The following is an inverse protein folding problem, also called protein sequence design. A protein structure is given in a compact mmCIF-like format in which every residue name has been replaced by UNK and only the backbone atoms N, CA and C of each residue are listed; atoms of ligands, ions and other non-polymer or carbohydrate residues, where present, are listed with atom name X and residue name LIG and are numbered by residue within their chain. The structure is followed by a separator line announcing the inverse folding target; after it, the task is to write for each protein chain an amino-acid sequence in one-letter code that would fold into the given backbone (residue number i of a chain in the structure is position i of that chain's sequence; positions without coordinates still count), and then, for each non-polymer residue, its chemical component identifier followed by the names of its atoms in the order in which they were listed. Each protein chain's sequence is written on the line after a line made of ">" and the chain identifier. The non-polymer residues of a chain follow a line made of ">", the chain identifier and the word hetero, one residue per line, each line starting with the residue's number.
data_IF_748581329473
#
_entry.id   IF_748581329473
#
_cell.length_a   1.000
_cell.length_b   1.000
_cell.length_c   1.000
_cell.angle_alpha   90.00
_cell.angle_beta   90.00
_cell.angle_gamma   90.00
#
_symmetry.space_group_name_H-M   'P 1'
#
loop_
_entity.id
_entity.type
_entity.pdbx_description
1 polymer ?
#
# COMPACT_ATOMS: atom_id res chain seq x y z
N UNK A 1 -68.23 52.75 -3.91
CA UNK A 1 -66.89 52.78 -4.58
C UNK A 1 -66.17 51.61 -3.78
N UNK A 2 -66.25 50.72 -4.71
CA UNK A 2 -65.11 49.56 -4.37
C UNK A 2 -63.44 49.54 -4.80
N UNK A 3 -62.60 49.65 -3.88
CA UNK A 3 -61.32 49.63 -4.86
C UNK A 3 -60.64 48.00 -4.54
N UNK A 4 -60.62 47.72 -5.86
CA UNK A 4 -59.86 46.48 -6.46
C UNK A 4 -58.82 46.31 -6.11
N UNK A 5 -57.70 45.75 -5.04
CA UNK A 5 -56.42 45.53 -5.16
C UNK A 5 -55.89 44.48 -6.07
N UNK A 6 -55.54 44.89 -6.81
CA UNK A 6 -54.82 43.59 -7.71
C UNK A 6 -53.56 43.28 -6.91
N UNK A 7 -53.60 42.03 -6.39
CA UNK A 7 -52.26 41.30 -5.97
C UNK A 7 -51.07 41.01 -7.37
N UNK A 8 -50.13 41.69 -7.65
CA UNK A 8 -49.20 41.30 -8.59
C UNK A 8 -48.26 39.74 -8.13
N UNK A 9 -48.68 38.57 -8.59
CA UNK A 9 -47.73 37.68 -8.26
C UNK A 9 -46.34 37.69 -8.68
N UNK A 10 -45.05 38.14 -8.46
CA UNK A 10 -43.83 37.77 -8.77
C UNK A 10 -43.30 35.89 -9.01
N UNK A 11 -43.36 35.49 -10.08
CA UNK A 11 -43.07 34.16 -10.04
C UNK A 11 -41.49 34.33 -10.08
N UNK A 12 -40.74 33.82 -9.05
CA UNK A 12 -39.66 33.23 -9.03
C UNK A 12 -39.45 32.14 -9.54
N UNK A 13 -38.38 32.45 -10.65
CA UNK A 13 -37.71 31.25 -11.35
C UNK A 13 -36.84 30.20 -10.48
N UNK A 14 -37.52 29.04 -10.08
CA UNK A 14 -36.54 27.99 -9.44
C UNK A 14 -35.21 27.30 -10.33
N UNK A 15 -34.34 28.13 -10.28
CA UNK A 15 -33.46 27.37 -11.24
C UNK A 15 -32.75 25.69 -10.11
N UNK A 16 -33.45 24.83 -11.17
CA UNK A 16 -32.72 23.94 -10.93
C UNK A 16 -31.57 23.26 -10.68
N UNK A 17 -30.65 23.58 -9.98
CA UNK A 17 -28.90 22.75 -9.83
C UNK A 17 -28.46 21.91 -10.17
N UNK A 18 -28.75 21.03 -11.42
CA UNK A 18 -28.36 19.97 -11.65
C UNK A 18 -27.05 19.72 -10.64
N UNK A 19 -27.22 18.70 -9.91
CA UNK A 19 -25.86 18.30 -9.08
C UNK A 19 -25.84 17.30 -10.42
N UNK A 20 -24.45 17.63 -11.18
CA UNK A 20 -23.65 16.69 -12.13
C UNK A 20 -23.33 15.99 -10.98
N UNK A 21 -23.60 14.12 -10.55
CA UNK A 21 -23.05 13.58 -9.84
C UNK A 21 -21.93 13.03 -11.07
N UNK A 22 -20.96 13.58 -10.72
CA UNK A 22 -19.26 12.37 -11.53
C UNK A 22 -19.57 11.33 -11.14
N UNK A 23 -20.03 10.26 -11.34
CA UNK A 23 -20.40 8.95 -10.98
C UNK A 23 -19.13 8.39 -11.49
N UNK A 24 -18.07 8.04 -10.59
CA UNK A 24 -16.73 7.58 -10.57
C UNK A 24 -17.10 6.31 -11.01
N UNK A 25 -17.56 6.12 -12.43
CA UNK A 25 -17.58 4.65 -12.95
C UNK A 25 -16.17 3.80 -12.32
N UNK A 26 -16.17 3.31 -11.08
CA UNK A 26 -15.37 2.32 -10.76
C UNK A 26 -14.85 1.21 -12.40
N UNK A 27 -14.15 1.75 -13.15
CA UNK A 27 -13.73 1.12 -14.51
C UNK A 27 -13.57 -0.21 -14.52
N UNK A 28 -14.32 -1.26 -15.07
CA UNK A 28 -14.10 -2.46 -14.61
C UNK A 28 -12.68 -3.47 -15.01
N UNK A 29 -12.22 -4.01 -14.40
CA UNK A 29 -10.91 -4.88 -14.77
C UNK A 29 -10.47 -4.58 -16.00
N UNK A 30 -9.18 -4.06 -16.11
CA UNK A 30 -8.38 -3.44 -17.24
C UNK A 30 -7.62 -5.00 -17.35
N UNK A 31 -7.85 -5.97 -18.27
CA UNK A 31 -7.06 -6.96 -18.25
C UNK A 31 -5.85 -6.87 -18.56
N UNK A 32 -4.95 -5.53 -17.74
CA UNK A 32 -3.83 -5.54 -17.96
C UNK A 32 -3.06 -4.38 -16.75
N UNK A 33 -1.78 -4.74 -16.59
CA UNK A 33 -1.27 -2.84 -16.05
C UNK A 33 -2.00 -2.53 -16.82
N UNK A 34 -1.58 -1.26 -16.07
CA UNK A 34 -2.16 0.29 -16.77
C UNK A 34 -1.01 0.66 -17.49
N UNK A 35 -0.83 1.89 -18.56
CA UNK A 35 0.44 2.73 -19.19
C UNK A 35 1.05 2.72 -18.33
N UNK A 36 1.05 3.58 -17.06
CA UNK A 36 1.59 3.91 -15.74
C UNK A 36 2.61 2.80 -15.24
N UNK A 37 1.74 2.21 -14.92
CA UNK A 37 2.18 1.01 -13.92
C UNK A 37 3.23 0.13 -14.99
N UNK A 38 3.23 0.01 -16.35
CA UNK A 38 4.26 -0.56 -17.40
C UNK A 38 5.05 0.39 -17.30
N UNK A 39 5.36 1.79 -17.17
CA UNK A 39 6.21 2.68 -17.13
C UNK A 39 7.23 2.50 -15.63
N UNK A 40 6.63 2.41 -14.64
CA UNK A 40 7.32 2.39 -13.25
C UNK A 40 8.05 0.52 -13.64
N UNK A 41 7.44 -0.79 -14.61
CA UNK A 41 8.34 -1.41 -14.08
C UNK A 41 9.22 -1.44 -15.38
N UNK A 42 9.30 -0.63 -16.36
CA UNK A 42 10.07 -0.86 -17.65
C UNK A 42 11.55 0.06 -17.66
N UNK A 43 10.56 1.42 -17.33
CA UNK A 43 11.68 2.56 -17.12
C UNK A 43 12.62 2.63 -15.58
N UNK A 44 12.30 1.90 -14.95
CA UNK A 44 13.13 1.63 -13.45
C UNK A 44 13.98 0.29 -13.45
N UNK A 45 15.20 0.66 -13.01
CA UNK A 45 16.30 -0.43 -12.59
C UNK A 45 15.76 -1.73 -12.03
N UNK A 46 16.16 -2.52 -11.63
CA UNK A 46 16.17 -4.11 -11.06
C UNK A 46 15.76 -3.43 -9.61
N UNK A 47 15.74 -2.34 -8.96
CA UNK A 47 14.88 -2.24 -7.24
C UNK A 47 14.61 -0.98 -7.90
N UNK A 48 13.03 -0.73 -7.46
CA UNK A 48 11.81 0.29 -7.65
C UNK A 48 12.23 1.31 -6.70
N UNK A 49 12.00 2.94 -7.15
CA UNK A 49 11.61 3.98 -6.17
C UNK A 49 10.62 3.32 -5.36
N UNK A 50 10.80 3.61 -3.96
CA UNK A 50 9.68 3.76 -3.00
C UNK A 50 9.36 4.74 -2.29
N UNK A 51 7.91 4.65 -2.87
CA UNK A 51 7.14 6.68 -2.13
C UNK A 51 7.15 6.41 -1.28
N UNK A 52 6.84 7.48 -0.77
CA UNK A 52 7.31 8.28 0.50
C UNK A 52 5.99 9.29 1.11
N UNK A 53 5.50 9.15 2.00
CA UNK A 53 4.43 10.14 2.79
C UNK A 53 4.57 11.52 2.93
N UNK A 54 5.91 11.76 2.62
CA UNK A 54 6.48 13.29 2.26
C UNK A 54 6.11 13.97 1.01
N UNK A 55 6.21 13.13 -0.02
CA UNK A 55 6.00 13.63 -1.36
C UNK A 55 4.11 13.41 -1.69
N UNK A 56 3.11 14.57 -1.72
CA UNK A 56 2.06 14.44 -1.71
C UNK A 56 1.50 13.34 -2.95
N UNK A 57 2.14 13.33 -4.33
CA UNK A 57 1.84 12.19 -4.90
C UNK A 57 1.92 10.71 -4.64
N UNK A 58 2.95 10.61 -3.94
CA UNK A 58 3.33 9.55 -3.10
C UNK A 58 2.02 9.10 -2.48
N UNK A 59 1.67 10.19 -1.28
CA UNK A 59 0.77 9.60 -0.34
C UNK A 59 -0.72 9.45 -0.94
N UNK A 60 -0.61 10.18 -1.89
CA UNK A 60 -1.71 9.76 -2.95
C UNK A 60 -2.15 8.07 -3.25
N UNK A 61 -1.27 7.84 -3.66
CA UNK A 61 -0.91 6.15 -3.54
C UNK A 61 -1.25 5.32 -2.81
N UNK A 62 -0.21 5.72 -1.25
CA UNK A 62 -0.11 4.82 -0.45
C UNK A 62 -1.51 4.97 0.34
N UNK A 63 -2.08 5.97 0.15
CA UNK A 63 -3.90 6.05 0.97
C UNK A 63 -5.19 5.71 0.40
N UNK A 64 -4.48 4.87 -1.41
CA UNK A 64 -5.70 4.76 -2.10
C UNK A 64 -5.61 2.91 -2.26
N UNK A 65 -6.65 2.52 -1.79
CA UNK A 65 -7.13 1.36 -1.88
C UNK A 65 -6.57 0.28 -3.12
N UNK A 66 -6.07 -0.33 -3.04
CA UNK A 66 -5.40 -1.32 -3.93
C UNK A 66 -6.33 -2.41 -4.49
N UNK A 67 -6.59 -2.66 -6.06
CA UNK A 67 -7.09 -3.23 -6.92
C UNK A 67 -6.68 -4.64 -7.04
N UNK A 68 -7.27 -5.97 -7.32
CA UNK A 68 -7.04 -7.17 -7.62
C UNK A 68 -6.47 -7.36 -8.93
N UNK A 69 -5.52 -8.44 -8.74
CA UNK A 69 -5.08 -9.15 -10.21
C UNK A 69 -6.41 -9.84 -10.91
N UNK A 70 -6.17 -9.86 -12.47
CA UNK A 70 -7.01 -10.70 -13.35
C UNK A 70 -5.85 -11.74 -13.20
N UNK A 71 -6.32 -13.19 -13.74
CA UNK A 71 -5.92 -14.43 -13.93
C UNK A 71 -4.75 -13.97 -15.30
N UNK A 72 -5.64 -13.15 -16.23
CA UNK A 72 -4.12 -12.90 -17.34
C UNK A 72 -3.23 -11.74 -16.77
N UNK A 73 -3.59 -11.03 -15.77
CA UNK A 73 -1.73 -10.10 -15.19
C UNK A 73 -1.31 -11.16 -14.57
N UNK A 74 -1.86 -12.24 -13.82
CA UNK A 74 -1.08 -12.98 -12.87
C UNK A 74 -0.19 -14.12 -14.09
N UNK A 75 -0.66 -14.60 -15.01
CA UNK A 75 0.02 -15.30 -15.80
C UNK A 75 1.22 -14.29 -17.11
N UNK A 76 0.80 -12.84 -17.19
CA UNK A 76 1.84 -12.18 -17.71
C UNK A 76 3.50 -11.89 -17.26
N UNK A 77 4.61 -11.69 -18.65
CA UNK A 77 5.34 -11.63 -18.30
C UNK A 77 5.43 -9.99 -17.41
N UNK A 78 4.99 -8.87 -17.55
CA UNK A 78 4.45 -8.05 -16.78
C UNK A 78 4.02 -8.52 -14.97
N UNK A 79 3.18 -9.00 -14.70
CA UNK A 79 3.40 -9.19 -13.41
C UNK A 79 4.89 -10.10 -13.05
N UNK A 80 5.32 -11.33 -13.38
CA UNK A 80 6.72 -12.07 -13.30
C UNK A 80 7.80 -11.16 -13.07
N UNK A 81 7.72 -9.96 -14.39
CA UNK A 81 8.67 -8.89 -14.32
C UNK A 81 8.42 -7.83 -12.38
N UNK A 82 7.27 -7.76 -12.69
CA UNK A 82 6.95 -7.11 -11.23
C UNK A 82 7.28 -7.80 -10.06
N UNK A 83 6.83 -8.99 -10.02
CA UNK A 83 7.30 -10.04 -8.52
C UNK A 83 8.45 -10.12 -8.77
N UNK A 84 9.69 -9.72 -9.64
CA UNK A 84 11.65 -10.15 -9.19
C UNK A 84 11.49 -8.40 -8.34
N UNK A 85 10.91 -7.60 -9.24
CA UNK A 85 11.29 -6.19 -8.85
C UNK A 85 10.84 -6.01 -7.54
N UNK A 86 10.00 -6.52 -7.13
CA UNK A 86 9.36 -5.69 -5.36
C UNK A 86 10.18 -6.82 -4.74
N UNK A 87 10.55 -8.17 -4.80
CA UNK A 87 11.68 -8.71 -4.10
C UNK A 87 13.17 -7.75 -3.80
N UNK A 88 13.47 -7.92 -5.58
CA UNK A 88 14.98 -7.00 -4.86
C UNK A 88 14.42 -5.64 -4.55
N UNK A 89 13.71 -5.16 -4.44
CA UNK A 89 13.27 -3.27 -4.17
C UNK A 89 13.44 -3.72 -2.56
N UNK A 90 12.89 -5.00 -2.01
CA UNK A 90 12.75 -4.96 -0.52
C UNK A 90 13.72 -5.42 -0.18
N UNK A 91 14.57 -6.24 -0.91
CA UNK A 91 16.11 -7.04 -0.55
C UNK A 91 17.34 -5.90 -0.53
N UNK A 92 16.95 -4.88 -0.66
CA UNK A 92 18.10 -4.05 -1.27
C UNK A 92 19.08 -3.61 -0.20
N UNK A 93 20.02 -3.41 0.19
CA UNK A 93 21.14 -2.89 1.35
C UNK A 93 20.88 -2.18 1.79
N UNK A 94 20.57 -1.25 1.54
CA UNK A 94 19.74 0.19 2.05
C UNK A 94 18.14 0.34 2.68
N UNK A 95 17.79 -0.31 2.34
CA UNK A 95 16.06 -0.64 2.60
C UNK A 95 15.62 -1.39 4.27
N UNK A 96 16.49 -2.30 4.41
CA UNK A 96 16.55 -3.15 5.77
C UNK A 96 15.03 -3.52 5.92
N UNK A 97 14.55 -3.83 4.58
CA UNK A 97 13.03 -4.43 5.25
C UNK A 97 12.82 -5.77 5.04
N UNK A 98 11.45 -6.45 5.86
CA UNK A 98 10.98 -7.50 5.98
C UNK A 98 9.94 -7.66 5.23
N UNK A 99 9.14 -6.92 4.89
CA UNK A 99 8.57 -6.67 3.88
C UNK A 99 7.87 -5.77 2.22
N UNK A 100 7.07 -5.46 1.78
CA UNK A 100 6.88 -4.27 1.04
C UNK A 100 5.80 -5.01 0.19
N UNK A 101 4.64 -3.49 0.17
CA UNK A 101 3.49 -3.49 -0.91
C UNK A 101 3.19 -3.01 -1.81
N UNK A 102 2.55 -3.32 -2.89
CA UNK A 102 2.84 -2.91 -4.06
C UNK A 102 2.95 -1.21 -4.32
N UNK A 103 1.77 -0.59 -3.12
CA UNK A 103 1.67 0.83 -3.09
C UNK A 103 2.81 1.50 -2.86
N UNK A 104 3.75 1.06 -2.58
CA UNK A 104 5.00 1.35 -1.83
C UNK A 104 5.98 1.45 -3.10
N UNK A 105 5.79 0.82 -4.03
CA UNK A 105 6.39 1.29 -5.44
C UNK A 105 5.72 2.00 -6.29
N UNK A 106 4.44 2.47 -6.49
CA UNK A 106 3.68 3.45 -7.26
C UNK A 106 2.70 2.44 -7.69
N UNK A 107 2.46 0.92 -7.66
CA UNK A 107 1.68 0.41 -8.16
C UNK A 107 0.55 -0.28 -7.57
N UNK A 108 -0.99 0.10 -7.37
CA UNK A 108 -2.00 0.41 -7.09
C UNK A 108 -2.67 -0.93 -7.17
N UNK A 109 -1.16 -2.42 -6.64
CA UNK A 109 -2.12 -3.56 -6.98
C UNK A 109 -2.63 -4.36 -5.78
N UNK A 110 -3.20 -5.06 -5.47
CA UNK A 110 -3.01 -6.20 -4.00
C UNK A 110 -2.16 -7.51 -4.46
N UNK A 111 -0.63 -6.86 -3.87
CA UNK A 111 0.71 -7.71 -4.02
C UNK A 111 1.10 -6.88 -2.68
N UNK A 112 1.88 -8.09 -2.05
CA UNK A 112 2.49 -7.88 -1.32
C UNK A 112 4.35 -8.94 -1.51
N UNK A 113 5.01 -8.51 -1.14
CA UNK A 113 6.79 -9.65 -0.92
C UNK A 113 6.68 -9.42 0.51
N UNK A 114 6.99 -11.01 1.12
CA UNK A 114 7.43 -11.13 2.62
C UNK A 114 8.43 -11.83 2.42
N UNK A 115 9.54 -11.71 3.72
CA UNK A 115 10.23 -12.49 4.41
C UNK A 115 9.47 -13.50 5.06
N UNK A 116 9.68 -14.45 4.99
CA UNK A 116 8.96 -15.78 6.12
C UNK A 116 9.53 -16.25 6.92
N UNK A 117 9.84 -15.59 7.83
CA UNK A 117 10.45 -16.13 9.14
C UNK A 117 9.81 -17.13 9.97
N UNK A 118 9.05 -17.77 9.58
CA UNK A 118 8.50 -19.37 9.90
C UNK A 118 8.87 -20.46 9.05
N UNK A 119 9.25 -20.15 7.98
CA UNK A 119 9.60 -21.16 6.89
C UNK A 119 11.42 -21.33 7.07
N UNK A 120 11.73 -22.60 6.50
CA UNK A 120 13.54 -22.36 6.62
C UNK A 120 13.71 -21.87 5.31
N UNK A 121 15.10 -21.16 5.68
CA UNK A 121 16.35 -20.32 4.56
C UNK A 121 15.50 -18.78 5.48
N UNK A 122 13.99 -18.77 5.42
CA UNK A 122 13.31 -17.46 5.53
C UNK A 122 13.04 -16.83 4.26
N UNK A 123 12.72 -16.98 3.28
CA UNK A 123 12.59 -16.72 2.00
C UNK A 123 11.49 -15.54 1.81
N UNK A 124 12.13 -14.61 0.65
CA UNK A 124 11.10 -13.55 0.44
C UNK A 124 10.17 -14.16 -0.89
N UNK A 125 8.81 -14.32 -0.36
CA UNK A 125 7.46 -14.79 -1.33
C UNK A 125 6.78 -13.54 -1.70
N UNK A 126 6.05 -13.71 -2.76
CA UNK A 126 5.19 -12.74 -3.41
C UNK A 126 3.58 -13.33 -3.06
N UNK A 127 2.80 -12.42 -2.48
CA UNK A 127 1.43 -12.79 -2.82
C UNK A 127 0.65 -12.32 -2.94
N UNK A 128 0.39 -12.33 -4.27
CA UNK A 128 -0.98 -11.98 -5.44
C UNK A 128 -2.31 -12.13 -4.63
N UNK A 129 -2.92 -10.92 -4.74
CA UNK A 129 -4.66 -10.98 -4.02
C UNK A 129 -4.55 -11.19 -3.42
N UNK A 130 -3.76 -11.03 -2.22
CA UNK A 130 -3.95 -11.10 -0.45
C UNK A 130 -4.74 -10.35 0.40
N UNK A 131 -5.46 -11.18 0.94
CA UNK A 131 -5.90 -10.99 2.03
C UNK A 131 -5.83 -11.73 3.33
N UNK A 132 -6.37 -10.96 4.50
CA UNK A 132 -6.26 -11.84 6.28
C UNK A 132 -7.89 -12.40 6.31
N UNK A 133 -8.04 -13.16 6.37
CA UNK A 133 -9.25 -13.86 6.42
C UNK A 133 -10.08 -13.82 7.94
N UNK A 134 -9.12 -14.24 8.51
CA UNK A 134 -8.99 -13.92 10.00
C UNK A 134 -8.04 -13.37 10.87
N UNK A 135 -8.20 -13.13 11.82
CA UNK A 135 -6.53 -12.75 13.45
C UNK A 135 -7.35 -13.63 14.24
N UNK A 136 -6.07 -14.05 15.03
CA UNK A 136 -6.34 -14.92 16.20
C UNK A 136 -5.08 -14.71 17.02
N UNK A 137 -5.25 -15.28 18.14
CA UNK A 137 -4.18 -15.43 19.32
C UNK A 137 -4.64 -14.08 20.21
N UNK A 138 -3.76 -13.01 20.95
CA UNK A 138 -3.45 -12.34 22.03
C UNK A 138 -3.09 -10.91 20.61
N UNK A 139 -3.61 -9.63 21.51
CA UNK A 139 -2.85 -8.83 20.66
C UNK A 139 -1.71 -8.26 21.88
N UNK A 140 -0.29 -8.20 21.07
CA UNK A 140 0.63 -7.46 21.55
C UNK A 140 1.16 -6.46 20.82
N UNK A 141 1.84 -5.60 21.37
CA UNK A 141 2.73 -4.16 20.88
C UNK A 141 3.89 -4.65 20.05
N UNK A 142 3.58 -4.35 18.68
CA UNK A 142 4.59 -4.42 17.67
C UNK A 142 5.64 -3.13 17.94
N UNK A 143 6.81 -3.25 17.46
CA UNK A 143 7.49 -1.97 17.31
C UNK A 143 7.81 -1.78 15.82
N UNK A 144 7.03 -1.26 15.30
CA UNK A 144 6.82 -0.72 13.57
C UNK A 144 8.04 0.15 13.06
N UNK A 145 8.17 0.11 11.72
CA UNK A 145 8.83 1.18 10.91
C UNK A 145 8.34 0.89 9.59
N UNK A 146 8.65 1.58 8.62
CA UNK A 146 7.81 1.61 7.24
C UNK A 146 8.66 2.41 6.46
N UNK A 147 9.45 1.73 5.71
CA UNK A 147 9.92 1.82 3.89
C UNK A 147 9.36 3.59 3.46
N UNK A 148 7.91 3.85 3.20
CA UNK A 148 7.37 4.78 3.08
C UNK A 148 6.82 6.07 4.09
N UNK A 149 7.26 5.57 5.29
CA UNK A 149 7.37 6.23 6.71
C UNK A 149 8.65 6.84 7.49
N UNK A 150 10.07 7.17 6.44
CA UNK A 150 10.99 7.37 7.19
C UNK A 150 10.88 7.61 8.18
N UNK A 151 11.95 7.81 9.21
CA UNK A 151 12.68 8.42 10.26
C UNK A 151 11.59 8.60 11.40
N UNK A 152 10.39 7.44 11.13
CA UNK A 152 9.07 7.27 12.37
C UNK A 152 9.22 5.38 12.63
N UNK A 153 9.13 5.38 13.85
CA UNK A 153 8.77 4.00 14.30
C UNK A 153 7.76 4.44 15.52
N UNK A 154 6.80 3.10 15.48
CA UNK A 154 5.15 3.24 16.26
C UNK A 154 5.58 1.82 17.05
N UNK A 155 4.66 2.01 18.16
CA UNK A 155 4.22 1.29 18.93
C UNK A 155 2.86 1.18 18.53
N UNK A 156 2.35 -0.32 17.85
CA UNK A 156 1.45 -1.09 16.95
C UNK A 156 0.88 -2.20 17.49
N UNK A 157 -0.57 -2.26 17.81
CA UNK A 157 -0.99 -3.36 18.61
C UNK A 157 -1.60 -4.34 17.15
N UNK A 158 -0.85 -5.52 17.15
CA UNK A 158 -1.38 -6.48 16.64
C UNK A 158 -1.62 -8.13 17.24
N UNK A 159 -2.03 -8.67 16.10
CA UNK A 159 -2.62 -10.33 16.55
C UNK A 159 -1.44 -10.72 16.24
N UNK A 160 -1.39 -11.62 17.36
CA UNK A 160 -0.76 -12.86 17.36
C UNK A 160 -0.23 -13.72 15.74
N UNK A 161 -1.24 -13.72 15.31
CA UNK A 161 -1.95 -14.79 14.36
C UNK A 161 -2.77 -14.61 13.07
N UNK A 162 -2.36 -14.87 11.89
CA UNK A 162 -3.88 -14.72 10.91
C UNK A 162 -4.00 -15.69 9.72
N UNK A 163 -5.12 -16.35 9.72
CA UNK A 163 -5.37 -17.09 8.21
C UNK A 163 -5.42 -15.90 7.36
N UNK A 164 -4.65 -16.27 6.32
CA UNK A 164 -4.11 -15.64 5.48
C UNK A 164 -4.92 -16.58 3.68
N UNK A 165 -5.24 -15.41 3.18
CA UNK A 165 -5.50 -16.06 1.64
C UNK A 165 -5.06 -15.09 0.13
N UNK A 166 -4.24 -16.12 -0.76
CA UNK A 166 -3.53 -15.24 -1.75
C UNK A 166 -3.86 -16.20 -3.17
N UNK A 167 -3.87 -15.57 -4.14
CA UNK A 167 -4.10 -16.52 -5.80
C UNK A 167 -2.37 -16.99 -5.87
N UNK A 168 -2.95 -18.11 -5.59
CA UNK A 168 -1.00 -19.08 -5.94
C UNK A 168 -0.61 -18.73 -7.92
N UNK A 169 0.11 -17.89 -8.37
CA UNK A 169 0.42 -17.57 -9.45
C UNK A 169 0.10 -18.85 -10.81
N UNK A 170 0.72 -19.82 -10.22
CA UNK A 170 0.87 -21.18 -11.33
C UNK A 170 -0.46 -21.65 -11.70
N UNK A 171 -0.96 -21.92 -10.27
CA UNK A 171 -2.41 -22.55 -10.35
C UNK A 171 -3.54 -21.88 -10.76
N UNK A 172 -3.88 -20.36 -10.61
CA UNK A 172 -5.13 -19.84 -10.63
C UNK A 172 -6.23 -20.62 -9.67
N UNK A 173 -5.45 -20.84 -8.54
CA UNK A 173 -6.16 -20.92 -7.23
C UNK A 173 -5.85 -20.26 -6.37
N UNK A 174 -7.06 -20.35 -5.37
CA UNK A 174 -6.63 -19.35 -4.05
C UNK A 174 -6.43 -20.62 -3.10
N UNK A 175 -5.44 -20.19 -2.15
CA UNK A 175 -4.72 -21.03 -1.49
C UNK A 175 -4.95 -20.11 -0.14
N UNK A 176 -4.95 -21.12 0.63
CA UNK A 176 -5.05 -20.44 2.27
C UNK A 176 -4.03 -21.06 3.43
N UNK A 177 -3.53 -20.11 4.54
CA UNK A 177 -2.61 -20.22 4.84
C UNK A 177 -2.54 -19.52 6.48
N UNK A 178 -2.00 -20.29 7.37
CA UNK A 178 -1.69 -19.97 8.92
C UNK A 178 -0.32 -19.54 9.00
N UNK A 179 -0.66 -18.41 9.59
CA UNK A 179 0.57 -17.35 9.75
C UNK A 179 0.93 -17.08 11.27
N UNK A 180 1.95 -16.91 12.20
CA UNK A 180 1.93 -16.66 13.61
C UNK A 180 3.28 -15.72 13.37
N UNK A 181 3.08 -15.47 14.75
CA UNK A 181 4.56 -14.16 15.40
C UNK A 181 4.83 -13.24 14.51
N UNK A 182 5.99 -13.24 14.95
CA UNK A 182 6.53 -11.89 13.97
C UNK A 182 6.11 -11.97 12.12
N UNK A 183 5.76 -13.24 11.63
CA UNK A 183 5.38 -13.41 10.12
C UNK A 183 4.04 -12.82 10.34
N UNK A 184 2.92 -13.17 11.04
CA UNK A 184 1.94 -12.73 10.91
C UNK A 184 1.75 -10.76 10.92
N UNK A 185 2.71 -10.27 11.88
CA UNK A 185 2.80 -9.11 11.78
C UNK A 185 3.24 -8.23 11.11
N UNK A 186 3.99 -8.87 10.01
CA UNK A 186 4.67 -8.22 8.69
C UNK A 186 3.35 -8.26 7.70
N UNK A 187 2.53 -9.55 7.45
CA UNK A 187 1.25 -9.88 6.91
C UNK A 187 0.37 -8.86 7.50
N UNK A 188 0.00 -8.16 8.69
CA UNK A 188 -0.93 -7.07 9.06
C UNK A 188 -0.51 -5.81 8.53
N UNK A 189 0.87 -5.69 8.65
CA UNK A 189 1.46 -4.46 8.30
C UNK A 189 1.16 -4.06 6.43
N UNK A 190 1.86 -5.36 5.95
CA UNK A 190 1.64 -5.07 4.59
C UNK A 190 0.54 -5.30 3.71
N UNK A 191 -0.56 -5.69 4.10
CA UNK A 191 -1.88 -5.58 3.84
C UNK A 191 -3.07 -4.58 4.24
N UNK A 192 -2.28 -4.07 5.49
CA UNK A 192 -3.00 -2.60 5.70
C UNK A 192 -2.81 -1.62 4.66
N UNK A 193 -1.28 -1.57 4.34
CA UNK A 193 -0.95 -0.62 2.71
C UNK A 193 -2.56 -1.06 1.48
N UNK A 194 -2.27 -2.35 1.53
CA UNK A 194 -3.41 -2.76 0.39
C UNK A 194 -4.75 -2.15 0.71
N UNK A 195 -4.89 -1.82 2.29
CA UNK A 195 -6.35 -0.82 1.94
C UNK A 195 -6.41 0.63 2.55
N UNK A 196 -4.71 1.06 1.90
CA UNK A 196 -4.43 2.79 2.18
C UNK A 196 -4.13 3.01 3.24
N UNK A 197 -3.79 2.17 4.02
CA UNK A 197 -3.93 2.25 5.87
C UNK A 197 -1.95 1.97 5.90
N UNK A 198 -1.74 3.09 7.20
CA UNK A 198 -0.39 3.06 7.47
C UNK A 198 -0.06 2.73 9.08
N UNK A 199 0.70 2.37 9.30
CA UNK A 199 1.40 1.75 10.59
C UNK A 199 0.87 3.14 11.89
N UNK A 200 1.24 3.79 11.23
CA UNK A 200 0.74 4.92 11.89
C UNK A 200 -0.51 5.35 12.44
N UNK A 201 -2.07 5.01 11.49
CA UNK A 201 -3.13 5.42 11.37
C UNK A 201 -3.40 4.14 13.10
N UNK A 202 -2.77 2.92 12.74
CA UNK A 202 -2.55 1.95 14.11
C UNK A 202 -2.16 2.12 15.36
N UNK A 203 -0.68 3.03 15.16
CA UNK A 203 -0.10 3.08 16.21
C UNK A 203 -0.27 3.66 17.75
N UNK A 204 -0.25 3.31 18.71
CA UNK A 204 -0.34 4.06 20.32
C UNK A 204 0.42 5.28 20.54
N UNK A 205 1.55 4.97 19.63
CA UNK A 205 2.26 6.49 19.95
C UNK A 205 3.16 6.04 18.88
N UNK A 206 3.94 7.30 18.39
CA UNK A 206 4.84 7.31 17.35
C UNK A 206 6.10 7.85 17.77
N UNK A 207 7.42 8.16 17.67
CA UNK A 207 8.51 8.04 17.70
C UNK A 207 10.02 8.47 16.47
N UNK A 208 10.99 8.84 16.80
CA UNK A 208 11.69 9.40 15.97
C UNK A 208 13.08 8.20 15.94
N UNK A 209 13.25 7.37 14.82
CA UNK A 209 14.52 6.38 14.88
C UNK A 209 15.36 7.25 15.35
N UNK A 210 16.52 7.16 15.77
CA UNK A 210 18.26 7.31 15.90
C UNK A 210 18.61 6.65 14.79
N UNK A 211 17.86 5.37 15.16
CA UNK A 211 19.46 4.86 13.98
C UNK A 211 18.98 4.92 12.26
N UNK A 212 18.09 5.18 11.94
CA UNK A 212 17.77 5.59 10.65
C UNK A 212 18.40 6.73 9.88
N UNK A 213 18.75 7.64 11.26
CA UNK A 213 19.80 8.97 10.70
C UNK A 213 21.14 8.29 10.47
N UNK A 214 21.99 7.33 11.23
CA UNK A 214 23.12 7.21 11.50
C UNK A 214 23.15 6.35 9.82
N UNK A 215 22.27 4.95 9.78
CA UNK A 215 22.41 4.22 8.52
C UNK A 215 22.25 5.22 7.18
N UNK A 216 21.78 6.30 7.23
CA UNK A 216 21.34 7.17 5.97
C UNK A 216 22.27 7.68 5.52
N UNK A 217 23.22 8.33 6.58
CA UNK A 217 24.91 8.65 6.08
C UNK A 217 25.49 7.63 5.71
N UNK A 218 25.40 6.60 6.28
CA UNK A 218 26.21 5.31 6.15
C UNK A 218 26.45 4.92 4.33
N UNK A 219 25.17 4.99 4.07
CA UNK A 219 24.73 4.49 2.77
C UNK A 219 25.00 5.49 1.85
N UNK A 220 24.65 7.29 2.25
CA UNK A 220 25.03 8.19 1.39
C UNK A 220 26.38 8.19 0.67
N UNK A 221 27.57 7.88 2.25
CA UNK A 221 29.04 7.44 1.72
C UNK A 221 29.34 6.77 0.61
N UNK A 222 28.05 5.37 0.69
CA UNK A 222 28.71 4.51 0.02
C UNK A 222 28.19 5.30 -1.93
N UNK A 223 27.75 6.33 -2.05
CA UNK A 223 26.89 6.75 -3.28
C UNK A 223 25.32 6.08 -3.52
N UNK A 224 24.77 5.50 -2.85
CA UNK A 224 23.21 4.70 -2.72
C UNK A 224 22.11 6.58 -2.52
N UNK A 225 21.48 6.07 -3.35
CA UNK A 225 20.28 7.18 -2.73
C UNK A 225 19.87 7.04 -1.63
N UNK A 226 19.93 8.07 -0.81
CA UNK A 226 19.11 8.26 0.43
C UNK A 226 17.75 9.35 0.27
N UNK A 227 17.11 9.05 0.69
CA UNK A 227 16.19 9.60 1.12
C UNK A 227 15.75 10.56 1.94
N UNK A 228 15.06 11.85 0.99
CA UNK A 228 15.35 13.18 2.15
C UNK A 228 14.63 12.66 3.59
N UNK A 229 15.31 13.20 4.34
CA UNK A 229 14.66 12.58 5.85
C UNK A 229 13.28 14.18 5.87
N UNK A 230 12.12 13.78 6.59
CA UNK A 230 11.21 14.59 6.56
C UNK A 230 10.94 15.03 7.93
N UNK A 231 11.79 16.27 7.68
CA UNK A 231 11.52 17.26 9.42
C UNK A 231 9.68 17.79 9.70
N UNK A 232 8.64 16.30 9.60
CA UNK A 232 7.80 17.00 10.63
C UNK A 232 7.94 17.88 11.71
N UNK A 233 7.51 19.25 10.94
CA UNK A 233 7.58 20.43 12.30
C UNK A 233 5.82 20.09 12.71
#
# INVERSE_FOLDING_TARGET
>A
MKKQNTFLRLAVPVLLCGIIVVGCRLSGSRSGFTREERRILFEQDSILYVTVVTDPSDSLILRTPCADLSDKMLKSKDFRLFSEKLKATVQAPWEDGVGIAAPQVGISRRVICVQRFDKEGEPFEVYPNIRIDSLFGAVTLSTEGCLSVPDLRGYVPRREGAVISYTDPETLTRVSETVRDFTAVIFQHECDHLDGILYTDRADSVFFSERSAAERMYYDSLGYYVKPSVLIR
#
